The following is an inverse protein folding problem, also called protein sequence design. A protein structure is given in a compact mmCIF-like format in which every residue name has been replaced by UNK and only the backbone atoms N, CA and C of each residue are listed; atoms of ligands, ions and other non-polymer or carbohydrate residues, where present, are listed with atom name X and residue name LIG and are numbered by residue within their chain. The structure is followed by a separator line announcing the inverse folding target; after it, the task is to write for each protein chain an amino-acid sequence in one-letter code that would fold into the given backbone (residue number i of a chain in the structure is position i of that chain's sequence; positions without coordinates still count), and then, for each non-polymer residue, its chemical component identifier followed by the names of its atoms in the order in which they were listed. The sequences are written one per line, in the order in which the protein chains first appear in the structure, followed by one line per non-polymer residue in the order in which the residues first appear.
data_IF_822170950388
#
_entry.id   IF_822170950388
#
_cell.length_a   1.000
_cell.length_b   1.000
_cell.length_c   1.000
_cell.angle_alpha   90.00
_cell.angle_beta   90.00
_cell.angle_gamma   90.00
#
_symmetry.space_group_name_H-M   'P 1'
#
loop_
_entity.id
_entity.type
_entity.pdbx_description
1 polymer ?
#
# COMPACT_ATOMS: atom_id res chain seq x y z
N UNK A 1 28.83 -1.26 -14.14
CA UNK A 1 27.70 -1.03 -13.38
C UNK A 1 27.37 -1.10 -12.07
N UNK A 2 27.11 0.07 -11.57
CA UNK A 2 26.82 -0.44 -10.25
C UNK A 2 25.18 -0.41 -10.18
N UNK A 3 25.32 -1.49 -8.72
CA UNK A 3 24.07 -2.36 -8.18
C UNK A 3 23.65 -1.27 -7.14
N UNK A 4 22.25 -0.71 -7.20
CA UNK A 4 21.88 0.18 -5.96
C UNK A 4 21.02 -1.22 -4.70
N UNK A 5 21.34 -0.05 -3.37
CA UNK A 5 20.73 -0.92 -2.21
C UNK A 5 19.70 -1.31 -1.87
N UNK A 6 18.73 -0.32 -2.71
CA UNK A 6 17.44 -0.13 -3.26
C UNK A 6 16.65 -0.47 -4.08
N UNK A 7 16.04 -1.21 -4.59
CA UNK A 7 15.22 -1.44 -5.59
C UNK A 7 14.01 -0.09 -5.85
N UNK A 8 13.72 0.15 -5.17
CA UNK A 8 12.93 1.77 -5.60
C UNK A 8 13.17 2.64 -4.87
N UNK A 9 13.42 3.68 -5.27
CA UNK A 9 13.70 4.99 -4.71
C UNK A 9 13.23 6.46 -5.13
N UNK A 10 11.61 6.11 -4.85
CA UNK A 10 10.70 6.98 -5.11
C UNK A 10 11.27 8.31 -4.80
N UNK A 11 11.01 9.77 -5.42
CA UNK A 11 11.08 10.73 -4.47
C UNK A 11 10.06 11.68 -4.93
N UNK A 12 9.34 12.42 -3.85
CA UNK A 12 7.86 13.62 -4.00
C UNK A 12 8.81 14.64 -4.15
N UNK A 13 8.88 14.84 -5.54
CA UNK A 13 9.01 16.23 -5.47
C UNK A 13 8.98 17.09 -6.89
N UNK A 14 7.88 18.16 -6.90
CA UNK A 14 8.34 18.40 -8.27
C UNK A 14 9.26 18.18 -9.49
N UNK A 15 10.02 18.56 -9.06
CA UNK A 15 12.13 17.62 -9.63
C UNK A 15 11.79 16.67 -10.50
N UNK A 16 10.93 15.59 -9.68
CA UNK A 16 10.99 14.12 -9.88
C UNK A 16 10.04 13.67 -11.11
N UNK A 17 9.45 14.91 -11.83
CA UNK A 17 8.68 14.29 -12.73
C UNK A 17 9.43 14.99 -13.98
N UNK A 18 10.66 15.30 -13.96
CA UNK A 18 11.18 15.85 -14.95
C UNK A 18 12.15 14.56 -15.38
N UNK A 19 12.14 14.05 -16.68
CA UNK A 19 13.00 12.69 -17.15
C UNK A 19 14.46 13.00 -17.05
N UNK A 20 14.80 13.84 -17.16
CA UNK A 20 16.38 14.02 -17.51
C UNK A 20 16.75 14.11 -15.82
N UNK A 21 16.02 14.59 -14.86
CA UNK A 21 16.24 14.76 -13.41
C UNK A 21 16.15 13.15 -12.72
N UNK A 22 15.30 12.50 -13.50
CA UNK A 22 14.84 11.05 -12.56
C UNK A 22 16.05 9.89 -13.23
N UNK A 23 16.80 9.85 -14.89
CA UNK A 23 17.48 9.76 -15.33
C UNK A 23 19.27 9.68 -14.78
N UNK A 24 19.41 10.49 -14.22
CA UNK A 24 20.44 11.16 -13.95
C UNK A 24 20.76 10.66 -12.49
N UNK A 25 19.86 11.02 -11.66
CA UNK A 25 20.06 10.50 -9.90
C UNK A 25 18.84 9.38 -10.06
N UNK A 26 18.68 8.79 -11.10
CA UNK A 26 18.40 6.60 -11.17
C UNK A 26 17.26 6.93 -10.12
N UNK A 27 16.47 8.02 -10.33
CA UNK A 27 14.96 7.76 -9.40
C UNK A 27 13.60 7.45 -9.98
N UNK A 28 12.81 7.14 -9.08
CA UNK A 28 11.52 6.49 -9.23
C UNK A 28 10.26 7.53 -9.44
N UNK A 29 9.61 7.69 -10.25
CA UNK A 29 8.01 8.76 -9.59
C UNK A 29 7.23 7.77 -9.02
N UNK A 30 6.68 8.10 -7.82
CA UNK A 30 5.42 7.63 -7.63
C UNK A 30 4.39 7.59 -8.16
N UNK A 31 3.71 8.88 -9.12
CA UNK A 31 2.77 9.30 -9.79
C UNK A 31 2.75 7.83 -11.10
N UNK A 32 4.09 7.80 -11.53
CA UNK A 32 3.99 7.24 -13.16
C UNK A 32 3.95 5.51 -12.78
N UNK A 33 4.84 5.19 -11.07
CA UNK A 33 4.87 3.71 -11.36
C UNK A 33 4.03 2.89 -10.59
N UNK A 34 3.37 3.76 -9.99
CA UNK A 34 2.50 3.61 -8.75
C UNK A 34 0.57 3.90 -9.69
N UNK A 35 0.08 2.63 -9.77
CA UNK A 35 -1.76 2.41 -10.51
C UNK A 35 -2.42 3.04 -9.40
N UNK A 36 -2.29 2.87 -7.78
CA UNK A 36 -2.43 3.60 -6.47
C UNK A 36 -1.56 3.44 -5.74
N UNK A 37 -1.44 5.05 -4.68
CA UNK A 37 -0.42 4.95 -3.92
C UNK A 37 -1.13 6.30 -2.89
N UNK A 38 -0.53 6.03 -1.37
CA UNK A 38 -0.85 6.94 -0.54
C UNK A 38 -2.88 6.49 -0.39
N UNK A 39 -3.42 7.45 0.52
CA UNK A 39 -4.74 7.52 0.57
C UNK A 39 -6.32 7.68 -0.60
N UNK A 40 -5.70 6.93 -1.81
CA UNK A 40 -6.31 7.48 -2.80
C UNK A 40 -7.24 6.15 -3.25
N UNK A 41 -6.88 5.13 -2.80
CA UNK A 41 -8.05 3.78 -2.88
C UNK A 41 -9.76 4.62 -3.33
N UNK A 42 -10.34 5.75 -3.32
CA UNK A 42 -11.17 6.05 -3.67
C UNK A 42 -11.53 6.14 -4.99
N UNK A 43 -10.29 6.09 -5.71
CA UNK A 43 -10.23 6.24 -6.79
C UNK A 43 -10.94 5.06 -8.03
N UNK A 44 -11.22 4.08 -6.88
CA UNK A 44 -11.82 2.99 -7.24
C UNK A 44 -13.45 3.00 -7.78
N UNK A 45 -13.79 3.80 -6.85
CA UNK A 45 -15.34 4.37 -6.45
C UNK A 45 -15.74 4.95 -7.73
N UNK A 46 -15.46 4.58 -9.05
CA UNK A 46 -16.11 4.97 -10.25
C UNK A 46 -17.63 4.87 -10.27
N UNK A 47 -18.41 5.55 -10.51
CA UNK A 47 -19.85 6.21 -10.45
C UNK A 47 -20.50 5.56 -9.04
N UNK A 48 -21.84 5.10 -9.08
CA UNK A 48 -22.92 4.88 -7.52
C UNK A 48 -21.53 3.33 -6.60
N UNK A 49 -21.36 3.55 -5.51
CA UNK A 49 -21.30 2.68 -4.88
C UNK A 49 -22.12 2.20 -4.05
N UNK A 50 -22.21 0.90 -3.78
CA UNK A 50 -22.94 0.24 -2.23
C UNK A 50 -22.44 0.55 -1.38
N UNK A 51 -23.60 0.98 -0.29
CA UNK A 51 -23.26 1.11 1.21
C UNK A 51 -22.25 0.28 1.53
N UNK A 52 -21.92 -1.04 1.22
CA UNK A 52 -21.46 -1.96 1.79
C UNK A 52 -19.90 -1.75 1.28
N UNK A 53 -19.31 -1.08 0.26
CA UNK A 53 -18.15 -0.73 0.09
C UNK A 53 -17.72 0.28 1.42
N UNK A 54 -18.29 0.56 2.35
CA UNK A 54 -17.37 1.46 3.66
C UNK A 54 -17.99 0.64 4.88
N UNK A 55 -17.16 1.02 5.58
CA UNK A 55 -17.13 0.35 6.79
C UNK A 55 -18.39 0.48 7.96
N UNK A 56 -18.56 -0.22 8.23
CA UNK A 56 -19.28 -0.76 9.24
C UNK A 56 -18.93 -0.56 10.94
N UNK A 57 -19.02 1.01 11.19
CA UNK A 57 -19.39 1.06 12.86
C UNK A 57 -20.47 1.95 13.75
N UNK A 58 -20.01 1.13 14.92
CA UNK A 58 -21.09 2.45 15.47
C UNK A 58 -22.38 1.48 15.47
N UNK A 59 -22.78 0.46 14.70
CA UNK A 59 -24.29 0.21 13.95
C UNK A 59 -24.64 0.85 13.12
N UNK A 60 -24.00 1.23 11.79
CA UNK A 60 -24.18 2.29 10.83
C UNK A 60 -22.80 2.09 10.05
N UNK A 61 -23.28 2.58 8.39
CA UNK A 61 -22.10 2.81 7.88
C UNK A 61 -21.58 4.14 7.87
N UNK A 62 -20.25 3.66 7.79
CA UNK A 62 -19.09 5.04 7.77
C UNK A 62 -18.24 5.41 6.76
N UNK A 63 -18.77 6.64 5.82
CA UNK A 63 -18.07 6.80 4.23
C UNK A 63 -16.75 7.18 4.64
N UNK A 64 -16.57 7.49 5.70
CA UNK A 64 -14.85 7.56 6.27
C UNK A 64 -13.96 6.95 5.43
N UNK A 65 -14.36 5.54 6.06
CA UNK A 65 -13.59 4.49 5.69
C UNK A 65 -13.97 3.40 4.91
N UNK A 66 -12.96 2.48 4.70
CA UNK A 66 -13.35 1.28 3.83
C UNK A 66 -14.06 0.14 4.52
N UNK A 67 -14.79 -0.79 3.55
CA UNK A 67 -14.92 -2.18 4.07
C UNK A 67 -14.26 -3.28 3.39
N UNK A 68 -13.07 -3.72 3.69
CA UNK A 68 -11.76 -4.58 3.34
C UNK A 68 -12.98 -6.06 3.00
N UNK A 69 -13.75 -6.30 3.85
CA UNK A 69 -14.17 -7.40 3.57
C UNK A 69 -15.78 -7.60 2.16
N UNK A 70 -15.96 -6.70 1.58
CA UNK A 70 -16.66 -5.90 0.88
C UNK A 70 -16.20 -6.41 -0.31
N UNK A 71 -17.24 -7.71 -1.27
CA UNK A 71 -17.16 -8.00 -2.69
C UNK A 71 -17.30 -6.98 -3.65
N UNK A 72 -18.00 -5.54 -3.35
CA UNK A 72 -17.87 -4.88 -4.16
C UNK A 72 -16.36 -3.89 -4.57
N UNK A 73 -16.24 -3.47 -2.98
CA UNK A 73 -14.91 -3.06 -3.78
C UNK A 73 -13.54 -4.01 -4.14
N UNK A 74 -13.86 -5.57 -3.98
CA UNK A 74 -13.23 -5.91 -4.60
C UNK A 74 -13.35 -6.03 -6.20
N UNK A 75 -14.63 -6.03 -6.71
CA UNK A 75 -15.15 -5.98 -7.89
C UNK A 75 -14.58 -4.58 -8.78
N UNK A 76 -14.28 -3.82 -7.82
CA UNK A 76 -14.43 -2.30 -8.32
C UNK A 76 -12.75 -1.65 -8.74
N UNK A 77 -11.94 -2.46 -7.17
CA UNK A 77 -10.63 -2.45 -7.45
C UNK A 77 -9.64 -3.59 -9.17
N UNK A 78 -10.60 -4.49 -8.98
CA UNK A 78 -10.61 -5.46 -10.41
C UNK A 78 -10.69 -5.39 -11.60
N UNK A 79 -11.67 -4.25 -11.39
CA UNK A 79 -12.09 -3.60 -12.66
C UNK A 79 -11.13 -2.51 -13.19
N UNK A 80 -10.68 -1.24 -11.69
CA UNK A 80 -10.12 -0.54 -11.90
C UNK A 80 -8.43 -1.01 -12.57
N UNK A 81 -8.00 -1.87 -12.28
CA UNK A 81 -6.85 -2.56 -12.57
C UNK A 81 -6.96 -2.67 -13.89
N UNK A 82 -7.89 -3.50 -14.53
CA UNK A 82 -7.85 -4.15 -15.40
C UNK A 82 -7.82 -2.92 -16.74
N UNK A 83 -8.66 -1.83 -16.61
CA UNK A 83 -9.06 -1.11 -17.46
C UNK A 83 -8.21 -0.07 -17.47
N UNK A 84 -7.38 0.09 -16.47
CA UNK A 84 -5.87 1.33 -16.64
C UNK A 84 -4.90 0.97 -17.08
N UNK A 85 -4.67 -0.57 -16.21
CA UNK A 85 -3.20 -1.26 -16.01
C UNK A 85 -3.16 -2.83 -16.74
N UNK A 86 -4.41 -3.61 -17.06
CA UNK A 86 -4.51 -4.90 -17.77
C UNK A 86 -3.82 -6.04 -17.08
N UNK A 87 -3.34 -7.07 -17.46
CA UNK A 87 -2.68 -8.14 -16.57
C UNK A 87 -1.35 -8.21 -16.14
N UNK A 88 -0.87 -6.78 -16.40
CA UNK A 88 0.35 -6.68 -16.55
C UNK A 88 1.94 -7.01 -17.60
N UNK A 89 0.90 -7.28 -18.47
CA UNK A 89 1.59 -7.94 -19.82
C UNK A 89 1.76 -7.40 -20.51
N UNK A 90 2.80 -6.63 -21.15
CA UNK A 90 2.60 -6.00 -22.53
C UNK A 90 1.91 -6.57 -24.05
N UNK A 91 1.09 -5.99 -24.37
CA UNK A 91 0.26 -6.36 -25.77
C UNK A 91 1.09 -5.94 -26.65
N UNK A 92 1.54 -5.27 -27.13
CA UNK A 92 1.63 -4.57 -28.33
C UNK A 92 3.37 -4.29 -28.42
N UNK A 93 4.10 -3.84 -29.76
CA UNK A 93 5.05 -3.45 -29.52
C UNK A 93 6.25 -4.14 -29.72
N UNK A 94 7.89 -3.75 -29.51
CA UNK A 94 8.81 -4.83 -29.30
C UNK A 94 9.26 -5.40 -28.08
N UNK A 95 8.40 -4.95 -26.72
CA UNK A 95 8.29 -5.81 -26.07
C UNK A 95 7.11 -6.88 -25.45
N UNK A 96 6.22 -7.19 -26.79
CA UNK A 96 4.98 -7.74 -26.62
C UNK A 96 5.63 -9.42 -26.15
N UNK A 97 4.67 -9.22 -24.70
CA UNK A 97 4.51 -10.63 -23.67
C UNK A 97 6.08 -10.41 -22.80
N UNK A 98 6.36 -9.15 -22.45
CA UNK A 98 6.96 -8.98 -21.14
C UNK A 98 6.20 -8.44 -20.15
N UNK A 99 6.84 -9.02 -19.28
CA UNK A 99 5.82 -9.10 -18.05
C UNK A 99 6.26 -7.31 -17.61
N UNK A 100 5.20 -6.37 -17.40
CA UNK A 100 5.42 -4.91 -16.87
C UNK A 100 4.44 -4.50 -15.86
N UNK A 101 4.70 -5.14 -14.74
CA UNK A 101 3.67 -5.10 -14.32
C UNK A 101 3.63 -3.35 -13.07
N UNK A 102 2.46 -2.75 -12.71
CA UNK A 102 2.33 -1.71 -12.01
C UNK A 102 2.70 -2.08 -10.20
N UNK A 103 2.57 -0.90 -9.37
CA UNK A 103 2.73 -1.08 -7.91
C UNK A 103 1.05 -0.87 -7.81
N UNK A 104 0.78 -0.97 -6.69
CA UNK A 104 -0.47 -0.53 -6.18
C UNK A 104 -0.80 -0.81 -4.40
N UNK A 105 -1.16 0.29 -3.87
CA UNK A 105 -1.09 0.55 -2.42
C UNK A 105 -2.64 0.29 -1.93
N UNK A 106 -2.95 -0.62 -1.65
CA UNK A 106 -4.35 -0.99 -0.78
C UNK A 106 -4.11 -0.98 0.45
N UNK A 107 -4.62 0.49 0.86
CA UNK A 107 -4.58 0.81 2.12
C UNK A 107 -5.46 1.52 2.55
N UNK A 108 -6.13 1.65 3.87
CA UNK A 108 -7.20 2.51 4.64
C UNK A 108 -6.91 4.24 4.40
N UNK A 109 -8.28 5.15 4.40
CA UNK A 109 -7.93 6.47 4.56
C UNK A 109 -7.40 6.39 5.82
N UNK A 110 -6.83 7.80 5.96
CA UNK A 110 -5.99 8.38 6.82
C UNK A 110 -6.99 8.89 7.85
N UNK A 111 -7.30 7.61 8.75
CA UNK A 111 -7.93 7.62 9.93
C UNK A 111 -7.81 6.40 10.68
N UNK A 112 -8.50 6.56 12.05
CA UNK A 112 -8.69 4.99 12.85
C UNK A 112 -9.83 4.54 12.83
N UNK A 113 -10.52 5.13 11.66
CA UNK A 113 -11.88 4.15 11.72
C UNK A 113 -11.41 2.52 11.46
N UNK A 114 -11.91 1.64 12.29
CA UNK A 114 -11.57 0.45 11.50
C UNK A 114 -13.59 -0.46 11.79
N UNK A 115 -13.52 -1.29 10.47
CA UNK A 115 -14.38 -2.01 10.06
C UNK A 115 -14.78 -2.72 10.71
N UNK A 116 -16.07 -2.84 11.51
CA UNK A 116 -16.85 -4.05 12.56
C UNK A 116 -17.75 -4.87 12.33
N UNK A 117 -18.02 -4.48 10.71
CA UNK A 117 -18.65 -5.67 9.96
C UNK A 117 -18.28 -7.26 10.67
N UNK A 118 -19.34 -8.25 10.57
CA UNK A 118 -19.29 -9.46 10.75
C UNK A 118 -18.44 -10.28 9.97
N UNK A 119 -18.49 -9.57 8.84
CA UNK A 119 -17.21 -10.47 8.07
C UNK A 119 -15.68 -9.97 7.90
N UNK A 120 -15.73 -8.86 8.47
CA UNK A 120 -14.51 -7.82 8.90
C UNK A 120 -13.74 -8.61 10.45
N UNK A 121 -14.68 -8.93 11.09
CA UNK A 121 -14.38 -9.37 12.34
C UNK A 121 -13.94 -11.13 12.50
N UNK A 122 -14.76 -11.51 11.21
CA UNK A 122 -14.48 -13.19 10.96
C UNK A 122 -13.26 -13.29 10.68
N UNK A 123 -12.43 -12.15 9.53
CA UNK A 123 -11.31 -12.03 9.25
C UNK A 123 -10.01 -11.76 10.41
N UNK A 124 -10.67 -11.26 11.53
CA UNK A 124 -9.66 -11.19 12.63
C UNK A 124 -9.27 -9.26 12.90
N UNK A 125 -10.34 -8.67 12.11
CA UNK A 125 -10.04 -7.24 12.77
C UNK A 125 -10.57 -7.34 14.35
N UNK A 126 -10.04 -5.98 14.78
CA UNK A 126 -9.94 -5.59 16.19
C UNK A 126 -10.70 -4.41 16.20
N UNK A 127 -10.87 -3.73 17.18
CA UNK A 127 -11.42 -2.02 17.05
C UNK A 127 -10.44 -1.54 16.51
N UNK A 128 -9.18 -1.52 17.20
CA UNK A 128 -7.77 -0.62 16.35
C UNK A 128 -6.73 -1.29 15.27
N UNK A 129 -7.16 -3.12 14.97
CA UNK A 129 -6.63 -3.41 13.62
C UNK A 129 -7.28 -3.55 12.74
N UNK A 130 -6.99 -3.26 11.40
CA UNK A 130 -7.80 -3.31 9.83
C UNK A 130 -6.76 -4.44 9.24
N UNK A 131 -5.56 -5.03 9.67
CA UNK A 131 -4.81 -5.23 9.12
C UNK A 131 -5.31 -6.42 8.29
N UNK A 132 -5.68 -7.31 9.03
CA UNK A 132 -6.04 -9.07 8.72
C UNK A 132 -7.18 -8.78 7.47
N UNK A 133 -8.65 -7.60 7.78
CA UNK A 133 -8.88 -7.61 6.39
C UNK A 133 -8.46 -6.96 5.27
N UNK A 134 -7.92 -5.93 5.29
CA UNK A 134 -7.42 -5.02 4.46
C UNK A 134 -5.93 -6.40 3.91
N UNK A 135 -5.17 -7.29 4.49
CA UNK A 135 -3.96 -7.90 4.28
C UNK A 135 -5.48 -9.37 3.01
N UNK A 136 -6.12 -10.05 3.46
CA UNK A 136 -7.08 -10.31 2.86
C UNK A 136 -7.53 -10.34 1.77
N UNK A 137 -8.03 -8.95 1.75
CA UNK A 137 -8.34 -8.41 0.51
C UNK A 137 -7.02 -8.00 -0.84
N UNK A 138 -5.82 -7.80 0.04
CA UNK A 138 -5.13 -7.92 -0.63
C UNK A 138 -4.10 -8.88 -1.37
N UNK A 139 -4.74 -9.72 -0.77
CA UNK A 139 -4.25 -11.44 -1.47
C UNK A 139 -5.01 -11.64 -1.89
N UNK A 140 -6.56 -11.59 -2.36
CA UNK A 140 -7.42 -11.88 -3.11
C UNK A 140 -6.99 -11.05 -4.64
N UNK A 141 -6.50 -9.97 -4.86
CA UNK A 141 -6.47 -9.02 -5.72
C UNK A 141 -5.23 -9.67 -5.98
N UNK A 142 -4.20 -9.79 -5.47
CA UNK A 142 -2.98 -10.53 -5.88
C UNK A 142 -2.84 -11.82 -6.56
N UNK A 143 -3.86 -12.61 -6.32
CA UNK A 143 -3.81 -13.91 -6.70
C UNK A 143 -4.62 -13.71 -7.82
N UNK A 144 -5.43 -13.11 -8.16
CA UNK A 144 -6.12 -12.42 -9.37
C UNK A 144 -4.80 -11.69 -10.77
N UNK A 145 -3.76 -11.21 -9.83
CA UNK A 145 -2.86 -10.09 -10.47
C UNK A 145 -0.82 -10.79 -10.24
N UNK A 146 -1.07 -11.50 -11.05
CA UNK A 146 0.29 -12.41 -10.64
C UNK A 146 1.37 -11.64 -10.70
N UNK A 147 1.33 -10.63 -11.95
CA UNK A 147 2.18 -10.23 -12.39
C UNK A 147 2.39 -8.43 -12.46
N UNK A 148 1.66 -7.93 -11.18
CA UNK A 148 1.30 -6.51 -10.37
C UNK A 148 2.06 -7.17 -9.10
N UNK A 149 2.33 -6.04 -8.39
CA UNK A 149 2.73 -5.99 -6.68
C UNK A 149 1.66 -4.96 -6.17
N UNK A 150 1.31 -5.95 -5.00
CA UNK A 150 0.22 -4.85 -4.02
C UNK A 150 0.81 -4.85 -2.30
N UNK A 151 0.80 -3.39 -2.48
CA UNK A 151 1.36 -3.57 -0.83
C UNK A 151 0.35 -2.69 -0.40
N UNK A 152 0.52 -2.60 0.97
CA UNK A 152 -0.56 -2.13 1.97
C UNK A 152 0.69 -0.76 3.01
N UNK A 153 -0.01 -0.20 3.48
CA UNK A 153 0.91 0.43 4.88
C UNK A 153 1.10 0.00 6.18
N UNK A 154 2.57 0.22 6.97
CA UNK A 154 2.19 0.02 8.10
C UNK A 154 2.36 1.48 8.82
N UNK A 155 0.87 1.44 8.72
CA UNK A 155 0.63 3.20 9.53
C UNK A 155 -0.89 2.95 10.19
N UNK A 156 -1.33 3.64 11.08
CA UNK A 156 -2.19 3.93 11.99
C UNK A 156 -3.00 2.10 12.47
N UNK A 157 -4.02 1.81 11.63
CA UNK A 157 -5.12 0.68 11.78
C UNK A 157 -4.23 -0.29 11.12
N UNK A 158 -3.37 -0.43 10.06
CA UNK A 158 -2.52 -1.14 9.45
C UNK A 158 -1.27 -1.44 10.73
N UNK A 159 -0.78 -1.22 11.10
CA UNK A 159 0.73 -0.71 11.90
C UNK A 159 1.26 -2.04 12.35
N UNK A 160 0.24 -2.69 12.58
CA UNK A 160 1.15 -4.08 13.29
C UNK A 160 0.98 -5.28 11.42
N UNK A 161 1.90 -6.35 11.50
CA UNK A 161 1.38 -7.20 10.22
C UNK A 161 0.39 -8.36 10.99
N UNK A 162 -0.22 -8.87 9.67
CA UNK A 162 -0.93 -10.10 10.00
C UNK A 162 0.00 -11.50 10.61
N UNK A 163 -0.86 -12.38 10.79
CA UNK A 163 0.11 -13.43 11.87
C UNK A 163 -0.08 -14.98 10.89
N UNK A 164 -0.20 -14.32 9.32
CA UNK A 164 -0.01 -15.07 7.88
C UNK A 164 0.92 -14.93 7.29
N UNK A 165 1.70 -15.56 6.42
CA UNK A 165 2.43 -15.34 5.33
C UNK A 165 1.68 -14.32 4.74
N UNK A 166 2.13 -13.88 4.01
CA UNK A 166 1.80 -12.80 2.55
C UNK A 166 2.00 -13.46 1.24
N UNK A 167 1.63 -13.15 -0.22
CA UNK A 167 2.30 -13.55 -1.23
C UNK A 167 2.96 -12.89 -1.51
N UNK A 168 4.13 -13.86 -2.55
CA UNK A 168 4.87 -12.79 -2.86
C UNK A 168 4.93 -11.92 -3.73
N UNK A 169 4.28 -11.64 -4.41
CA UNK A 169 3.77 -10.44 -4.69
C UNK A 169 3.11 -9.25 -3.90
N UNK A 170 2.81 -9.38 -2.86
CA UNK A 170 2.49 -8.03 -2.22
C UNK A 170 4.08 -8.07 -1.10
N UNK A 171 3.57 -7.01 -0.15
CA UNK A 171 4.35 -6.20 0.09
C UNK A 171 4.14 -5.09 1.57
N UNK A 172 4.50 -4.32 2.03
CA UNK A 172 4.51 -3.48 3.27
C UNK A 172 5.45 -1.95 2.95
N UNK A 173 4.82 -0.68 2.66
CA UNK A 173 5.16 0.43 3.14
C UNK A 173 5.01 0.57 4.59
N UNK A 174 6.58 0.69 5.60
CA UNK A 174 6.22 1.04 6.53
C UNK A 174 6.64 2.74 6.66
N UNK A 175 5.48 3.45 6.85
CA UNK A 175 5.59 4.73 7.50
C UNK A 175 6.39 5.02 8.35
N UNK A 176 7.56 5.72 8.02
CA UNK A 176 8.36 6.68 9.35
C UNK A 176 8.04 7.57 10.07
N UNK A 177 6.66 8.23 9.53
CA UNK A 177 6.71 9.58 9.89
C UNK A 177 6.52 9.59 11.89
N UNK A 178 6.69 8.52 12.81
CA UNK A 178 7.00 8.83 13.94
C UNK A 178 8.17 8.70 14.30
N UNK A 179 9.25 8.69 13.66
CA UNK A 179 10.60 8.40 13.10
C UNK A 179 10.83 10.46 13.75
N UNK A 180 12.24 10.08 14.65
CA UNK A 180 12.70 11.29 14.90
C UNK A 180 13.56 11.82 14.42
N UNK A 181 13.15 12.59 13.49
CA UNK A 181 14.38 13.28 12.44
C UNK A 181 15.95 14.37 12.88
N UNK A 182 15.64 14.66 14.39
CA UNK A 182 16.68 15.01 15.18
C UNK A 182 17.80 14.47 15.73
N UNK A 183 17.54 12.88 15.73
CA UNK A 183 18.63 12.11 16.48
C UNK A 183 19.11 10.80 15.39
N UNK A 184 20.30 10.49 15.46
CA UNK A 184 20.78 9.87 15.03
C UNK A 184 20.14 8.34 15.11
N UNK A 185 20.31 7.73 13.79
CA UNK A 185 19.25 6.25 13.52
C UNK A 185 19.64 5.44 14.93
N UNK A 186 20.47 5.27 15.56
CA UNK A 186 21.19 4.13 16.50
C UNK A 186 20.70 4.73 17.84
N UNK A 187 20.36 5.85 18.10
CA UNK A 187 20.69 6.38 19.48
C UNK A 187 19.52 6.44 20.47
N UNK A 188 17.94 6.01 19.46
CA UNK A 188 16.84 6.44 20.43
C UNK A 188 15.90 4.78 20.83
N UNK A 189 15.10 4.74 21.60
CA UNK A 189 13.94 3.83 21.45
C UNK A 189 13.28 3.89 20.41
N UNK A 190 12.60 4.83 19.52
CA UNK A 190 12.10 5.05 18.71
C UNK A 190 12.46 4.58 17.08
N UNK A 191 13.68 4.16 17.32
CA UNK A 191 14.49 3.61 16.59
C UNK A 191 14.84 1.97 16.89
N UNK A 192 14.91 1.85 17.72
CA UNK A 192 14.68 0.29 17.99
C UNK A 192 13.09 -0.23 17.93
N UNK A 193 12.25 0.81 18.18
CA UNK A 193 11.09 0.39 17.63
C UNK A 193 10.51 0.38 16.36
N UNK A 194 11.18 0.84 15.39
CA UNK A 194 11.22 1.04 14.19
C UNK A 194 11.61 -0.11 13.32
N UNK A 195 13.16 -0.40 13.91
CA UNK A 195 14.05 -1.77 13.93
C UNK A 195 13.09 -2.92 14.20
N UNK A 196 12.43 -2.94 15.08
CA UNK A 196 11.68 -4.54 15.87
C UNK A 196 10.31 -4.34 14.62
N UNK A 197 9.99 -3.06 13.94
CA UNK A 197 8.63 -3.09 13.11
C UNK A 197 8.83 -3.73 12.17
N UNK A 198 10.23 -3.44 10.98
CA UNK A 198 10.99 -4.13 10.30
C UNK A 198 11.05 -5.48 10.19
N UNK A 199 10.94 -5.73 11.34
CA UNK A 199 11.78 -7.33 11.70
C UNK A 199 10.24 -8.04 11.15
N UNK A 200 9.27 -7.33 12.37
CA UNK A 200 7.84 -8.45 12.15
C UNK A 200 7.35 -8.32 10.78
N UNK A 201 7.35 -6.90 10.40
CA UNK A 201 6.79 -6.99 8.56
C UNK A 201 7.93 -8.47 7.92
N UNK A 202 8.79 -8.35 8.13
CA UNK A 202 9.93 -9.09 7.16
C UNK A 202 9.81 -10.64 7.26
N UNK A 203 9.32 -11.08 8.75
CA UNK A 203 8.45 -12.58 8.84
C UNK A 203 7.50 -12.94 8.33
N UNK A 204 6.31 -11.88 7.69
CA UNK A 204 5.60 -12.38 6.92
C UNK A 204 5.60 -11.72 5.33
N UNK A 205 6.89 -10.84 5.20
CA UNK A 205 7.05 -10.70 3.24
C UNK A 205 7.99 -10.19 3.26
N UNK A 206 9.09 -10.39 2.19
CA UNK A 206 10.28 -10.18 1.85
C UNK A 206 9.88 -8.67 0.89
N UNK A 207 8.73 -8.32 0.31
CA UNK A 207 8.92 -6.74 -0.18
C UNK A 207 8.80 -6.02 0.96
N UNK A 208 9.48 -4.81 1.39
CA UNK A 208 9.72 -4.11 2.71
C UNK A 208 10.00 -2.86 1.64
N UNK A 209 9.30 -2.02 1.71
CA UNK A 209 9.50 -0.47 1.60
C UNK A 209 9.49 0.31 2.49
N UNK A 210 9.94 1.61 2.43
CA UNK A 210 9.92 2.46 3.74
C UNK A 210 9.21 3.98 3.10
N UNK A 211 8.39 4.19 3.51
CA UNK A 211 7.78 5.89 3.61
C UNK A 211 8.21 6.88 4.68
N UNK A 212 9.61 7.51 4.36
CA UNK A 212 10.17 8.52 4.52
C UNK A 212 9.73 9.45 4.35
N UNK A 213 9.84 10.78 4.93
CA UNK A 213 10.14 12.30 4.92
C UNK A 213 11.06 12.91 5.39
N UNK A 214 11.43 13.48 4.16
CA UNK A 214 13.06 14.41 3.97
C UNK A 214 12.70 15.40 5.05
N UNK A 215 11.34 15.94 5.61
CA UNK A 215 11.46 16.96 6.64
C UNK A 215 10.00 16.66 7.03
N UNK A 216 10.16 17.06 8.50
CA UNK A 216 8.88 17.71 9.40
C UNK A 216 7.62 18.65 8.79
N UNK A 217 6.17 18.33 8.87
CA UNK A 217 5.70 19.26 8.33
C UNK A 217 5.40 20.29 8.95
N UNK A 218 5.70 20.61 10.20
CA UNK A 218 5.62 21.43 11.32
C UNK A 218 6.84 22.57 11.33
N UNK A 219 7.26 22.29 10.47
CA UNK A 219 8.66 23.51 9.96
C UNK A 219 7.81 24.20 8.93
#
# INVERSE_FOLDING_TARGET
EGTFAFEYRGIYSPTNSDPDFMAINASHNIDYDWGLWGHNLRKVLDGEASDEVFAWTQGKRDHRQFCFSSEDLYTRLVAYILDNYGDGTVKNGPNKGQIQGSRFCIMPDDNNIVCQCEKCRQAGNTVQSATPAVVKMMQKVAERFPNHRFFTTSYLTTKNPPSMHMPENTGVLISAIDFPLSYGFESTSQAADFAAKIKQWRAVTPNIYVWDYMRNFDD
#
